data_IF_538812538853
#
_entry.id   IF_538812538853
#
_cell.length_a   1.000
_cell.length_b   1.000
_cell.length_c   1.000
_cell.angle_alpha   90.00
_cell.angle_beta   90.00
_cell.angle_gamma   90.00
#
_symmetry.space_group_name_H-M   'P 1'
#
loop_
_entity.id
_entity.type
_entity.pdbx_description
1 polymer ?
#
# COMPACT_ATOMS: atom_id res chain seq x y z
N UNK A 1 -61.01 -81.61 143.30
CA UNK A 1 -59.85 -82.27 143.76
C UNK A 1 -59.15 -82.37 144.68
N UNK A 2 -59.35 -81.36 146.00
CA UNK A 2 -58.20 -81.33 146.90
C UNK A 2 -58.38 -82.71 147.93
N UNK A 3 -60.35 -83.01 148.06
CA UNK A 3 -60.30 -84.28 148.70
C UNK A 3 -60.00 -85.46 147.91
N UNK A 4 -59.75 -86.00 146.85
CA UNK A 4 -59.80 -87.01 145.99
C UNK A 4 -57.94 -87.13 146.01
N UNK A 5 -57.23 -86.30 145.30
CA UNK A 5 -56.27 -86.09 145.25
C UNK A 5 -55.04 -85.37 146.19
N UNK A 6 -55.37 -84.77 147.04
CA UNK A 6 -54.64 -83.93 148.25
C UNK A 6 -54.06 -84.36 148.78
N UNK A 7 -54.63 -86.02 149.50
CA UNK A 7 -53.85 -86.61 150.59
C UNK A 7 -52.86 -88.04 150.36
N UNK A 8 -52.65 -87.84 148.69
CA UNK A 8 -51.96 -89.09 147.96
C UNK A 8 -50.94 -88.32 147.00
N UNK A 9 -49.62 -89.36 147.49
CA UNK A 9 -48.73 -88.84 146.56
C UNK A 9 -48.84 -90.09 145.34
N UNK A 10 -48.19 -89.40 144.40
CA UNK A 10 -47.92 -90.60 143.33
C UNK A 10 -45.82 -90.42 143.15
N UNK A 11 -45.44 -92.02 143.42
CA UNK A 11 -44.32 -91.92 143.06
C UNK A 11 -44.01 -92.80 141.84
N UNK A 12 -42.41 -92.96 141.26
CA UNK A 12 -42.23 -93.19 139.80
C UNK A 12 -42.32 -94.93 140.55
N UNK A 13 -41.28 -95.24 141.49
CA UNK A 13 -40.73 -96.34 141.55
C UNK A 13 -41.48 -97.12 143.19
N UNK A 14 -41.48 -98.28 142.87
CA UNK A 14 -41.76 -99.13 144.64
C UNK A 14 -40.92 -98.54 145.77
N UNK A 15 -39.54 -98.35 145.55
CA UNK A 15 -38.75 -98.28 146.68
C UNK A 15 -39.06 -96.69 147.29
N UNK A 16 -39.15 -95.48 146.49
CA UNK A 16 -39.22 -94.64 146.25
C UNK A 16 -40.71 -94.29 147.19
N UNK A 17 -41.98 -95.22 146.52
CA UNK A 17 -43.39 -95.21 147.21
C UNK A 17 -43.23 -95.68 148.90
N UNK A 18 -42.30 -96.66 148.98
CA UNK A 18 -41.94 -97.32 150.12
C UNK A 18 -41.49 -96.03 151.40
N UNK A 19 -39.99 -95.71 150.93
CA UNK A 19 -39.80 -94.75 151.55
C UNK A 19 -40.06 -93.44 152.07
N UNK A 20 -41.39 -92.71 151.04
CA UNK A 20 -41.67 -91.74 151.13
C UNK A 20 -43.47 -91.75 152.08
N UNK A 21 -43.68 -93.31 152.06
CA UNK A 21 -45.03 -93.69 152.97
C UNK A 21 -44.61 -93.71 154.12
N UNK A 22 -43.72 -94.79 154.28
CA UNK A 22 -43.10 -94.31 155.95
C UNK A 22 -41.87 -93.62 156.59
N UNK A 23 -41.60 -92.23 156.09
CA UNK A 23 -41.18 -91.16 156.57
C UNK A 23 -41.39 -90.44 157.74
N UNK A 24 -41.21 -90.55 158.76
CA UNK A 24 -42.27 -90.07 159.77
C UNK A 24 -42.39 -88.91 159.61
N UNK A 25 -41.62 -87.91 159.02
CA UNK A 25 -41.85 -86.15 158.81
C UNK A 25 -43.50 -86.00 157.35
N UNK A 26 -43.32 -87.33 156.84
CA UNK A 26 -44.59 -87.64 155.53
C UNK A 26 -45.70 -88.34 156.26
N UNK A 27 -45.42 -89.89 156.44
CA UNK A 27 -46.51 -90.38 156.48
C UNK A 27 -47.56 -90.23 155.88
N UNK A 28 -47.81 -90.40 155.00
CA UNK A 28 -49.01 -89.89 153.67
C UNK A 28 -48.84 -91.31 152.65
N UNK A 29 -50.11 -91.82 152.29
CA UNK A 29 -50.56 -92.75 151.27
C UNK A 29 -50.27 -92.38 149.71
N UNK A 30 -48.87 -93.30 149.52
CA UNK A 30 -48.48 -93.34 148.15
C UNK A 30 -48.68 -93.80 147.32
N UNK A 31 -48.97 -93.92 146.08
CA UNK A 31 -49.10 -94.56 144.88
C UNK A 31 -48.42 -94.83 143.67
N UNK A 32 -47.84 -95.75 143.06
CA UNK A 32 -46.48 -95.71 141.96
C UNK A 32 -47.22 -95.52 140.69
N UNK A 33 -46.96 -95.36 139.82
CA UNK A 33 -47.23 -95.17 138.45
C UNK A 33 -47.96 -96.66 138.14
N UNK A 34 -47.41 -97.60 138.89
CA UNK A 34 -48.06 -98.97 138.54
C UNK A 34 -49.27 -99.12 139.06
N UNK A 35 -49.86 -98.67 139.94
CA UNK A 35 -51.18 -98.74 140.41
C UNK A 35 -50.65 -99.20 141.97
N UNK A 36 -49.61 -99.67 142.22
CA UNK A 36 -49.48 -100.09 143.60
C UNK A 36 -49.57 -99.15 145.11
N UNK A 37 -50.09 -99.47 145.95
CA UNK A 37 -50.24 -98.42 147.23
C UNK A 37 -49.91 -98.31 148.45
N UNK A 38 -49.37 -97.88 148.58
CA UNK A 38 -48.57 -97.94 149.98
C UNK A 38 -49.00 -96.76 151.22
N UNK A 39 -49.47 -97.48 152.34
CA UNK A 39 -50.62 -97.17 153.12
C UNK A 39 -49.36 -96.77 154.69
N UNK A 40 -48.90 -95.86 155.25
CA UNK A 40 -48.45 -95.50 156.39
C UNK A 40 -49.03 -96.87 157.57
N UNK A 41 -50.01 -97.17 157.43
CA UNK A 41 -50.42 -97.95 158.39
C UNK A 41 -50.79 -99.25 158.05
N UNK A 42 -49.46 -99.77 157.18
CA UNK A 42 -48.67 -101.21 156.73
C UNK A 42 -49.82 -101.43 155.96
N UNK A 43 -50.33 -101.13 155.12
CA UNK A 43 -51.00 -101.61 153.91
C UNK A 43 -50.27 -101.58 152.60
N UNK A 44 -49.88 -102.85 151.95
CA UNK A 44 -49.28 -102.57 150.90
C UNK A 44 -49.99 -103.57 149.69
N UNK A 45 -50.92 -102.59 148.76
CA UNK A 45 -51.34 -103.24 147.75
C UNK A 45 -50.41 -104.19 146.76
N UNK A 46 -49.47 -105.19 146.37
CA UNK A 46 -49.13 -105.23 145.43
C UNK A 46 -49.20 -106.40 144.94
N UNK A 47 -49.62 -106.17 143.82
CA UNK A 47 -50.27 -107.46 142.97
C UNK A 47 -50.40 -107.07 140.99
N UNK A 48 -50.32 -108.24 140.82
CA UNK A 48 -50.55 -108.71 139.52
C UNK A 48 -51.57 -107.63 138.84
N UNK A 49 -51.30 -106.65 137.93
CA UNK A 49 -52.10 -105.70 137.07
C UNK A 49 -53.54 -105.94 136.55
N UNK A 50 -54.39 -105.63 136.64
CA UNK A 50 -55.66 -106.61 135.91
C UNK A 50 -56.24 -104.95 134.85
N UNK A 51 -55.57 -105.85 134.07
CA UNK A 51 -55.45 -104.68 132.30
C UNK A 51 -57.05 -104.00 132.30
N UNK A 52 -57.77 -103.51 132.96
CA UNK A 52 -59.06 -102.57 132.76
C UNK A 52 -58.65 -101.29 132.31
N UNK A 53 -59.17 -100.75 131.66
CA UNK A 53 -59.10 -99.42 130.40
C UNK A 53 -59.25 -98.61 131.32
N UNK A 54 -58.76 -97.11 131.33
CA UNK A 54 -58.49 -96.01 132.49
C UNK A 54 -59.80 -95.07 132.23
N UNK A 55 -60.96 -95.41 132.82
CA UNK A 55 -62.02 -94.29 133.07
C UNK A 55 -62.12 -92.70 132.72
N UNK A 56 -61.07 -92.35 133.53
CA UNK A 56 -60.76 -90.99 133.26
C UNK A 56 -60.36 -89.98 132.06
N UNK A 57 -59.61 -91.51 131.20
CA UNK A 57 -59.19 -90.67 129.40
C UNK A 57 -60.32 -90.38 128.90
N UNK A 58 -61.76 -91.60 128.98
CA UNK A 58 -63.05 -91.57 128.27
C UNK A 58 -64.04 -90.33 128.88
N UNK A 59 -63.41 -89.47 129.80
CA UNK A 59 -64.45 -89.06 130.91
C UNK A 59 -63.66 -87.17 130.00
N UNK A 60 -62.36 -87.38 129.73
CA UNK A 60 -61.38 -86.23 129.24
C UNK A 60 -62.24 -85.67 127.62
N UNK A 61 -61.97 -87.73 126.98
CA UNK A 61 -62.78 -87.47 125.64
C UNK A 61 -64.07 -86.97 125.67
N UNK A 62 -64.81 -86.66 126.48
CA UNK A 62 -66.34 -86.76 126.45
C UNK A 62 -66.12 -84.99 126.82
N UNK A 63 -65.64 -84.39 127.60
CA UNK A 63 -65.01 -83.00 127.61
C UNK A 63 -64.62 -82.39 127.24
N UNK A 64 -63.85 -82.67 126.02
CA UNK A 64 -63.37 -82.53 124.90
C UNK A 64 -64.24 -82.34 123.90
N UNK A 65 -64.59 -83.15 123.19
CA UNK A 65 -66.22 -83.44 122.39
C UNK A 65 -66.90 -82.09 123.24
N UNK A 66 -67.23 -82.16 124.29
CA UNK A 66 -68.46 -81.31 124.72
C UNK A 66 -67.93 -79.65 124.59
N UNK A 67 -66.65 -79.15 124.69
CA UNK A 67 -66.16 -78.17 124.54
C UNK A 67 -66.17 -77.90 123.08
N UNK A 68 -66.02 -78.85 122.08
CA UNK A 68 -65.82 -78.52 120.78
C UNK A 68 -67.04 -78.03 120.20
N UNK A 69 -68.59 -78.64 121.02
CA UNK A 69 -69.63 -78.65 120.30
C UNK A 69 -70.28 -77.50 120.97
N UNK A 70 -69.71 -77.03 122.00
CA UNK A 70 -70.58 -75.54 122.32
C UNK A 70 -69.43 -74.34 121.72
N UNK A 71 -68.00 -74.87 120.65
CA UNK A 71 -67.39 -73.68 120.45
C UNK A 71 -68.35 -74.18 118.54
N UNK A 72 -68.40 -74.91 117.91
CA UNK A 72 -69.03 -74.84 116.65
C UNK A 72 -70.59 -74.34 116.72
N UNK A 73 -71.27 -74.39 118.16
CA UNK A 73 -72.89 -73.47 118.21
C UNK A 73 -72.70 -72.31 118.38
N UNK A 74 -71.56 -72.01 119.10
CA UNK A 74 -71.30 -70.53 119.21
C UNK A 74 -70.82 -69.87 117.75
N UNK A 75 -70.13 -70.48 116.63
CA UNK A 75 -69.46 -70.27 115.71
C UNK A 75 -70.89 -69.95 114.67
N UNK A 76 -71.80 -71.26 114.75
CA UNK A 76 -73.10 -71.49 113.79
C UNK A 76 -73.89 -70.06 114.48
N UNK A 77 -74.47 -69.56 115.56
CA UNK A 77 -75.00 -68.24 116.04
C UNK A 77 -74.47 -67.33 115.87
N UNK A 78 -73.24 -67.11 115.64
CA UNK A 78 -72.49 -65.89 114.96
C UNK A 78 -72.76 -66.01 113.04
N UNK A 79 -72.34 -67.12 112.67
CA UNK A 79 -72.73 -67.11 111.11
C UNK A 79 -74.12 -66.63 110.82
N UNK A 80 -74.80 -67.17 111.28
CA UNK A 80 -76.77 -67.08 110.72
C UNK A 80 -77.13 -65.78 111.59
N UNK A 81 -76.26 -64.79 112.03
CA UNK A 81 -76.52 -63.35 112.37
C UNK A 81 -76.04 -63.13 111.90
N UNK A 82 -74.84 -62.83 110.92
CA UNK A 82 -73.89 -62.37 110.04
C UNK A 82 -75.19 -62.49 108.60
N UNK A 83 -75.52 -63.59 108.45
CA UNK A 83 -76.04 -64.36 107.21
C UNK A 83 -77.31 -63.38 107.12
N UNK A 84 -78.03 -63.38 108.37
CA UNK A 84 -79.30 -62.83 108.21
C UNK A 84 -79.20 -60.90 108.43
N UNK A 85 -78.38 -60.04 108.46
CA UNK A 85 -77.57 -58.97 108.46
C UNK A 85 -77.51 -58.52 106.69
N UNK A 86 -76.64 -59.65 106.22
CA UNK A 86 -76.04 -59.60 104.74
C UNK A 86 -77.42 -59.74 104.06
N UNK A 87 -78.72 -60.31 104.54
CA UNK A 87 -80.14 -60.81 103.65
C UNK A 87 -80.58 -59.04 103.28
N UNK A 88 -80.79 -58.43 104.76
CA UNK A 88 -80.69 -56.88 104.71
C UNK A 88 -80.58 -55.89 103.85
N UNK A 89 -79.27 -56.32 103.46
CA UNK A 89 -78.66 -55.37 103.12
C UNK A 89 -78.63 -55.70 101.27
N UNK A 90 -78.91 -57.26 101.33
CA UNK A 90 -79.28 -57.67 99.88
C UNK A 90 -80.34 -57.21 98.74
N UNK A 91 -81.60 -56.91 100.16
CA UNK A 91 -82.65 -56.64 99.62
C UNK A 91 -82.92 -55.02 99.15
N UNK A 92 -82.29 -54.52 100.15
CA UNK A 92 -81.69 -53.09 99.98
C UNK A 92 -81.05 -52.54 98.42
N UNK A 93 -79.88 -53.32 98.42
CA UNK A 93 -79.61 -53.21 97.00
C UNK A 93 -80.41 -53.43 95.85
N UNK A 94 -81.23 -54.75 95.60
CA UNK A 94 -81.91 -55.08 94.51
C UNK A 94 -83.14 -53.68 94.55
N UNK A 95 -83.40 -53.43 95.49
CA UNK A 95 -83.99 -52.39 95.47
C UNK A 95 -83.46 -51.19 95.03
N UNK A 96 -82.30 -50.68 95.15
CA UNK A 96 -81.97 -49.48 94.95
C UNK A 96 -81.30 -49.88 93.40
N UNK A 97 -80.93 -50.73 92.92
CA UNK A 97 -80.58 -51.13 91.79
C UNK A 97 -81.74 -50.73 90.55
N UNK A 98 -83.06 -51.72 91.07
CA UNK A 98 -83.93 -51.37 89.89
C UNK A 98 -84.49 -49.75 90.31
N UNK A 99 -84.26 -49.28 90.79
CA UNK A 99 -84.67 -47.35 91.06
C UNK A 99 -83.64 -47.16 89.88
N UNK A 100 -82.23 -47.68 90.15
CA UNK A 100 -81.27 -47.02 89.01
C UNK A 100 -81.54 -47.34 88.04
N UNK A 101 -82.15 -48.34 87.35
CA UNK A 101 -82.05 -49.31 86.16
C UNK A 101 -83.14 -48.32 85.47
N UNK A 102 -84.38 -48.21 85.91
CA UNK A 102 -85.37 -47.21 85.68
C UNK A 102 -85.18 -46.04 85.57
N UNK A 103 -84.46 -45.24 85.78
CA UNK A 103 -83.42 -44.03 85.95
C UNK A 103 -82.41 -43.79 84.77
N UNK A 104 -82.21 -44.38 84.65
CA UNK A 104 -81.32 -44.62 83.63
C UNK A 104 -82.27 -44.75 82.15
N UNK A 105 -83.30 -46.38 82.25
CA UNK A 105 -83.81 -45.96 81.19
C UNK A 105 -85.07 -44.47 80.68
N UNK A 106 -85.05 -43.85 82.27
CA UNK A 106 -86.12 -42.51 82.23
C UNK A 106 -85.26 -41.47 81.17
N UNK A 107 -83.52 -41.17 80.94
CA UNK A 107 -82.65 -40.30 80.86
C UNK A 107 -82.85 -40.40 79.63
N UNK A 108 -82.50 -41.72 78.77
CA UNK A 108 -82.29 -42.59 77.41
C UNK A 108 -83.55 -41.68 76.87
N UNK A 109 -84.48 -42.15 77.56
CA UNK A 109 -85.99 -41.82 76.34
C UNK A 109 -86.32 -40.32 76.63
N UNK A 110 -85.48 -39.82 77.77
CA UNK A 110 -85.77 -38.21 77.28
C UNK A 110 -84.95 -37.67 76.43
N UNK A 111 -83.81 -38.24 76.12
CA UNK A 111 -82.54 -37.60 75.42
C UNK A 111 -83.21 -38.31 73.98
N UNK A 112 -83.49 -39.49 73.93
CA UNK A 112 -84.29 -39.54 72.19
C UNK A 112 -85.52 -38.65 72.27
N UNK A 113 -86.33 -38.51 73.00
CA UNK A 113 -87.46 -37.25 72.56
C UNK A 113 -86.99 -36.17 72.70
N UNK A 114 -85.62 -35.73 72.87
CA UNK A 114 -85.27 -33.96 72.45
C UNK A 114 -84.54 -34.29 71.46
N UNK A 115 -83.67 -35.29 71.07
CA UNK A 115 -83.10 -35.42 69.83
C UNK A 115 -84.72 -35.18 68.37
N UNK A 116 -85.47 -36.36 68.89
CA UNK A 116 -87.19 -36.16 67.53
C UNK A 116 -87.81 -35.00 68.22
N UNK A 117 -87.44 -33.92 69.01
CA UNK A 117 -88.53 -32.87 68.89
C UNK A 117 -87.99 -32.33 67.83
N UNK A 118 -88.98 -31.27 67.61
CA UNK A 118 -89.64 -30.62 66.35
C UNK A 118 -88.13 -29.06 66.16
N UNK A 119 -88.29 -28.99 67.51
CA UNK A 119 -87.07 -27.95 68.14
C UNK A 119 -85.49 -27.89 68.03
N UNK A 120 -85.33 -29.85 68.20
CA UNK A 120 -84.02 -30.35 68.14
C UNK A 120 -83.73 -30.19 66.75
N UNK A 121 -84.64 -30.75 65.76
CA UNK A 121 -84.75 -30.84 64.17
C UNK A 121 -84.72 -29.15 63.53
N UNK A 122 -85.20 -28.35 64.20
CA UNK A 122 -85.36 -26.98 63.75
C UNK A 122 -84.20 -26.08 63.91
N UNK A 123 -83.35 -26.72 64.99
CA UNK A 123 -82.07 -26.01 65.69
C UNK A 123 -81.32 -26.78 63.87
N UNK A 124 -81.19 -27.82 63.99
CA UNK A 124 -79.83 -28.77 62.86
C UNK A 124 -80.32 -27.85 61.43
N UNK A 125 -81.58 -27.92 61.15
CA UNK A 125 -81.67 -27.16 59.91
C UNK A 125 -81.79 -26.13 59.75
N UNK A 126 -81.64 -25.04 60.79
CA UNK A 126 -80.71 -23.58 60.76
C UNK A 126 -79.57 -23.96 60.85
N UNK A 127 -78.82 -24.12 61.86
CA UNK A 127 -77.29 -24.61 61.25
C UNK A 127 -76.72 -24.95 60.20
N UNK A 128 -77.84 -25.75 59.42
CA UNK A 128 -77.46 -25.84 58.05
C UNK A 128 -77.67 -24.94 57.09
N UNK A 129 -78.84 -24.13 56.99
CA UNK A 129 -79.19 -23.34 56.34
C UNK A 129 -78.62 -22.15 56.33
N UNK A 130 -77.86 -21.79 57.73
CA UNK A 130 -76.81 -20.68 58.46
C UNK A 130 -76.01 -20.71 57.21
N UNK A 131 -75.02 -21.98 57.48
CA UNK A 131 -74.05 -22.57 56.56
C UNK A 131 -74.08 -22.52 54.83
N UNK A 132 -75.20 -23.01 54.54
CA UNK A 132 -75.48 -22.50 53.45
C UNK A 132 -75.82 -20.89 52.71
N UNK A 133 -76.00 -20.57 53.65
CA UNK A 133 -76.40 -18.75 53.30
C UNK A 133 -74.56 -18.26 53.09
N UNK A 134 -74.24 -18.42 54.26
CA UNK A 134 -72.62 -17.85 54.00
C UNK A 134 -72.11 -18.14 52.45
N UNK A 135 -72.30 -20.17 52.49
CA UNK A 135 -71.04 -20.57 51.20
C UNK A 135 -72.07 -19.41 49.58
N UNK A 136 -73.22 -19.29 50.14
CA UNK A 136 -73.75 -18.36 49.16
C UNK A 136 -73.41 -16.97 49.14
N UNK A 137 -73.53 -16.19 49.81
CA UNK A 137 -72.43 -14.60 49.84
C UNK A 137 -71.77 -14.78 49.38
N UNK A 138 -70.38 -15.70 50.15
CA UNK A 138 -69.52 -15.81 49.43
C UNK A 138 -68.94 -15.98 47.82
N UNK A 139 -70.05 -17.18 47.20
CA UNK A 139 -69.67 -17.31 45.76
C UNK A 139 -70.50 -16.29 45.34
N UNK A 140 -71.66 -15.20 45.45
CA UNK A 140 -71.99 -14.34 44.96
C UNK A 140 -70.69 -13.02 45.21
N UNK A 141 -70.54 -13.10 45.81
CA UNK A 141 -69.05 -11.76 46.30
C UNK A 141 -68.15 -12.21 44.94
N UNK A 142 -67.52 -13.43 44.94
CA UNK A 142 -66.42 -13.56 44.01
C UNK A 142 -66.57 -13.73 42.30
N UNK A 143 -68.23 -14.33 42.35
CA UNK A 143 -69.02 -13.75 40.87
C UNK A 143 -69.17 -12.50 41.11
N UNK A 144 -69.18 -11.34 41.72
CA UNK A 144 -69.63 -10.05 41.42
C UNK A 144 -67.94 -9.60 40.95
N UNK A 145 -66.40 -9.84 41.69
CA UNK A 145 -65.18 -9.79 41.15
C UNK A 145 -65.31 -9.98 39.82
N UNK A 146 -65.25 -11.14 39.79
CA UNK A 146 -65.04 -12.20 38.15
C UNK A 146 -66.12 -11.31 37.04
N UNK A 147 -67.30 -10.67 37.44
CA UNK A 147 -67.72 -9.90 36.58
C UNK A 147 -67.42 -8.23 36.38
N UNK A 148 -66.81 -7.76 37.23
CA UNK A 148 -66.38 -6.40 37.16
C UNK A 148 -64.92 -6.45 36.52
N UNK A 149 -64.32 -7.63 36.58
CA UNK A 149 -63.09 -7.83 35.85
C UNK A 149 -62.99 -7.68 34.26
N UNK A 150 -64.39 -9.01 33.64
CA UNK A 150 -64.71 -9.37 32.78
C UNK A 150 -65.27 -7.68 32.13
N UNK A 151 -66.50 -7.09 32.68
CA UNK A 151 -66.65 -5.49 32.12
C UNK A 151 -65.85 -4.85 32.05
N UNK A 152 -64.33 -5.09 33.13
CA UNK A 152 -62.89 -3.93 32.47
C UNK A 152 -62.53 -4.16 31.19
N UNK A 153 -62.25 -5.61 31.26
CA UNK A 153 -61.58 -6.12 29.50
C UNK A 153 -62.37 -5.96 28.67
N UNK A 154 -63.93 -5.93 28.33
CA UNK A 154 -64.27 -5.88 27.42
C UNK A 154 -64.47 -4.49 27.27
N UNK A 155 -64.52 -3.68 27.79
CA UNK A 155 -64.44 -1.84 27.81
C UNK A 155 -62.79 -1.53 27.28
N UNK A 156 -62.13 -1.94 27.79
CA UNK A 156 -60.47 -1.84 27.05
C UNK A 156 -60.73 -2.42 25.30
N UNK A 157 -61.23 -3.64 25.10
CA UNK A 157 -60.92 -4.32 23.91
C UNK A 157 -61.93 -3.09 22.96
N UNK A 158 -63.39 -2.90 23.65
CA UNK A 158 -63.85 -2.03 22.92
C UNK A 158 -63.53 -0.78 22.34
N UNK A 159 -62.79 0.14 23.34
CA UNK A 159 -61.54 1.23 23.07
C UNK A 159 -60.77 0.47 22.16
N UNK A 160 -59.68 -0.19 22.27
CA UNK A 160 -58.75 -0.90 21.46
C UNK A 160 -59.28 -1.27 19.69
N UNK A 161 -60.48 -1.52 19.62
CA UNK A 161 -61.65 -1.92 18.05
C UNK A 161 -61.87 -0.40 18.03
N UNK A 162 -62.30 0.15 18.31
CA UNK A 162 -62.77 1.60 17.96
C UNK A 162 -61.49 2.51 17.76
N UNK A 163 -60.01 2.44 18.33
CA UNK A 163 -59.22 3.13 17.77
C UNK A 163 -57.78 2.30 16.72
N UNK A 164 -58.17 0.88 16.87
CA UNK A 164 -57.87 0.17 15.91
C UNK A 164 -57.76 0.83 14.00
N UNK A 165 -58.58 1.26 13.83
CA UNK A 165 -59.08 2.13 12.40
C UNK A 165 -58.12 3.27 12.29
N UNK A 166 -58.86 4.22 13.11
CA UNK A 166 -57.83 5.60 13.11
C UNK A 166 -56.30 5.35 13.73
N UNK A 167 -55.92 4.17 14.15
CA UNK A 167 -54.60 4.04 14.27
C UNK A 167 -53.90 3.59 12.78
N UNK A 168 -54.61 2.42 12.14
CA UNK A 168 -54.17 1.76 11.02
C UNK A 168 -54.30 2.77 9.61
N UNK A 169 -55.04 3.74 9.65
CA UNK A 169 -55.28 4.74 8.94
C UNK A 169 -53.95 6.09 8.76
N UNK A 170 -53.70 6.23 10.00
CA UNK A 170 -52.52 7.36 10.05
C UNK A 170 -51.59 6.52 9.61
N UNK A 171 -51.17 5.35 10.18
CA UNK A 171 -50.07 4.67 9.85
C UNK A 171 -50.02 4.32 8.35
N UNK A 172 -51.15 3.95 7.89
CA UNK A 172 -50.98 4.02 6.40
C UNK A 172 -50.61 4.90 5.56
N UNK A 173 -51.63 6.20 5.46
CA UNK A 173 -50.67 7.23 5.55
C UNK A 173 -49.46 8.22 5.54
N UNK A 174 -48.91 7.74 6.37
CA UNK A 174 -47.67 7.34 6.92
C UNK A 174 -46.40 6.76 6.15
N UNK A 175 -46.96 5.40 5.69
CA UNK A 175 -46.39 4.47 5.26
C UNK A 175 -46.32 5.10 3.81
N UNK A 176 -47.32 5.80 3.04
CA UNK A 176 -47.72 6.35 1.82
C UNK A 176 -46.60 7.67 1.71
N UNK A 177 -47.17 8.06 2.37
CA UNK A 177 -45.98 9.36 2.28
C UNK A 177 -44.39 9.00 2.59
N UNK A 178 -44.17 8.13 2.63
CA UNK A 178 -42.57 7.45 3.12
C UNK A 178 -42.60 6.84 1.74
N UNK A 179 -43.49 5.85 1.19
CA UNK A 179 -42.78 5.31 -0.37
C UNK A 179 -43.22 6.51 -1.46
N UNK A 180 -43.71 7.68 -1.53
CA UNK A 180 -44.00 8.97 -2.40
C UNK A 180 -42.99 9.53 -2.20
N UNK A 181 -41.58 9.85 -0.92
CA UNK A 181 -41.46 10.46 -1.04
C UNK A 181 -39.54 9.82 -1.10
N UNK A 182 -40.12 8.55 -0.88
CA UNK A 182 -38.75 7.35 -1.61
C UNK A 182 -38.44 6.99 -2.88
N UNK A 183 -40.13 7.56 -3.59
CA UNK A 183 -39.80 7.47 -4.89
C UNK A 183 -39.56 8.59 -5.86
N UNK A 184 -39.79 9.83 -4.85
CA UNK A 184 -39.30 10.64 -5.98
C UNK A 184 -38.02 10.89 -5.77
N UNK A 185 -37.12 10.44 -4.86
CA UNK A 185 -35.74 10.47 -4.72
C UNK A 185 -34.75 9.46 -5.70
N UNK A 186 -35.96 8.29 -5.56
CA UNK A 186 -35.19 7.37 -6.29
C UNK A 186 -35.38 8.14 -8.21
N UNK A 187 -36.50 8.93 -8.43
CA UNK A 187 -36.85 9.41 -9.83
C UNK A 187 -35.56 10.45 -9.79
N UNK A 188 -35.37 11.25 -9.53
CA UNK A 188 -34.35 12.56 -8.73
C UNK A 188 -33.20 12.25 -9.15
N UNK A 189 -32.82 10.72 -8.01
CA UNK A 189 -31.18 9.74 -8.66
C UNK A 189 -31.43 9.04 -10.47
N UNK A 190 -32.00 8.79 -10.91
CA UNK A 190 -31.69 7.79 -12.20
C UNK A 190 -32.00 8.97 -12.93
N UNK A 191 -32.61 10.10 -12.52
CA UNK A 191 -32.19 11.22 -13.95
C UNK A 191 -30.57 11.99 -13.42
N UNK A 192 -30.33 11.81 -12.34
CA UNK A 192 -28.94 12.35 -12.49
C UNK A 192 -28.09 11.04 -12.94
N UNK A 193 -28.22 10.14 -12.60
CA UNK A 193 -27.43 8.98 -13.43
C UNK A 193 -27.57 9.23 -15.12
N UNK A 194 -28.84 9.34 -15.18
CA UNK A 194 -28.55 9.67 -16.64
C UNK A 194 -27.74 10.92 -17.59
N UNK A 195 -28.14 11.89 -16.87
CA UNK A 195 -27.31 13.30 -16.98
C UNK A 195 -25.89 12.80 -16.71
N UNK A 196 -25.01 12.10 -15.91
CA UNK A 196 -23.81 11.75 -15.56
C UNK A 196 -23.21 10.52 -16.82
N UNK A 197 -24.27 9.85 -17.11
CA UNK A 197 -24.29 8.68 -18.22
C UNK A 197 -23.48 9.56 -19.40
N UNK A 198 -24.53 10.29 -19.59
CA UNK A 198 -24.43 11.19 -21.04
C UNK A 198 -22.93 12.20 -21.43
N UNK A 199 -22.96 12.70 -20.07
CA UNK A 199 -21.41 13.38 -19.85
C UNK A 199 -20.52 12.19 -19.83
N UNK A 200 -20.30 11.39 -19.41
CA UNK A 200 -19.16 9.90 -19.52
C UNK A 200 -19.57 9.79 -20.67
N UNK A 201 -20.41 9.58 -21.34
CA UNK A 201 -20.48 9.17 -22.87
C UNK A 201 -19.88 9.89 -24.13
N UNK A 202 -19.97 11.19 -24.03
CA UNK A 202 -19.73 12.50 -24.31
C UNK A 202 -17.94 12.56 -24.28
N UNK A 203 -17.63 12.07 -23.14
CA UNK A 203 -16.29 12.27 -22.60
C UNK A 203 -15.19 11.22 -23.28
N UNK A 204 -15.66 10.18 -23.31
CA UNK A 204 -15.21 8.77 -23.92
C UNK A 204 -15.09 8.99 -25.55
N UNK A 205 -16.28 9.81 -26.44
CA UNK A 205 -15.90 10.20 -27.40
C UNK A 205 -14.66 11.37 -27.82
N UNK A 206 -14.81 12.18 -27.14
CA UNK A 206 -13.93 13.26 -27.08
C UNK A 206 -12.54 12.98 -26.84
N UNK A 207 -12.15 11.62 -25.41
CA UNK A 207 -11.12 10.71 -25.49
C UNK A 207 -10.61 10.42 -26.78
N UNK A 208 -11.28 9.56 -27.52
CA UNK A 208 -11.22 9.29 -28.65
C UNK A 208 -10.72 9.74 -29.98
N UNK A 209 -11.31 11.09 -30.00
CA UNK A 209 -11.01 12.19 -30.82
C UNK A 209 -9.68 12.49 -30.75
N UNK A 210 -9.42 12.61 -29.39
CA UNK A 210 -8.04 13.28 -29.16
C UNK A 210 -6.82 12.40 -29.36
N UNK A 211 -7.20 11.23 -29.55
CA UNK A 211 -6.44 9.81 -29.32
C UNK A 211 -5.74 10.27 -31.03
N UNK A 212 -6.88 10.18 -31.52
CA UNK A 212 -6.66 9.80 -32.85
C UNK A 212 -6.13 11.36 -33.64
N UNK A 213 -5.99 12.38 -32.55
CA UNK A 213 -5.48 13.58 -33.09
C UNK A 213 -4.05 13.83 -32.88
N UNK A 214 -3.58 12.75 -31.49
CA UNK A 214 -2.51 12.69 -30.95
C UNK A 214 -1.60 11.94 -31.97
N UNK A 215 -2.16 10.52 -32.42
CA UNK A 215 -1.67 9.63 -33.71
C UNK A 215 -1.40 10.60 -35.14
N UNK A 216 -2.01 11.21 -35.53
CA UNK A 216 -2.00 11.73 -36.64
C UNK A 216 -0.80 12.40 -36.38
N UNK A 217 -0.52 13.62 -35.16
CA UNK A 217 0.83 14.67 -35.22
C UNK A 217 1.67 13.53 -34.85
N UNK A 218 1.65 12.71 -34.38
CA UNK A 218 3.20 11.72 -34.26
C UNK A 218 3.81 10.92 -35.45
N UNK A 219 2.22 10.43 -36.15
CA UNK A 219 2.87 10.36 -37.68
C UNK A 219 3.39 11.39 -37.93
N UNK A 220 2.89 12.92 -38.13
CA UNK A 220 3.25 13.73 -38.80
C UNK A 220 5.01 13.99 -38.57
N UNK A 221 4.98 14.11 -36.97
CA UNK A 221 6.70 14.44 -36.33
C UNK A 221 7.41 13.59 -37.30
N UNK A 222 6.93 12.37 -36.91
CA UNK A 222 7.62 11.02 -37.31
C UNK A 222 8.53 11.15 -39.51
N UNK A 223 7.35 11.58 -39.84
CA UNK A 223 7.34 11.97 -41.20
C UNK A 223 8.51 13.27 -41.94
N UNK A 224 8.22 14.48 -40.56
CA UNK A 224 8.90 15.74 -40.54
C UNK A 224 10.90 15.17 -40.39
N UNK A 225 10.92 14.16 -39.33
CA UNK A 225 12.78 13.54 -38.80
C UNK A 225 12.80 12.89 -39.58
N UNK A 226 12.13 12.01 -40.64
CA UNK A 226 12.56 11.28 -41.72
C UNK A 226 13.23 12.45 -43.16
N UNK A 227 12.49 13.24 -43.30
CA UNK A 227 13.02 14.25 -43.87
C UNK A 227 13.91 15.31 -44.15
N UNK A 228 14.51 15.44 -42.54
CA UNK A 228 15.21 16.25 -41.73
C UNK A 228 16.43 15.28 -41.95
N UNK A 229 16.66 14.04 -41.41
CA UNK A 229 17.43 13.43 -41.44
C UNK A 229 18.17 13.04 -43.27
N UNK A 230 16.83 13.00 -44.14
CA UNK A 230 17.87 13.17 -45.73
C UNK A 230 18.15 14.10 -46.35
N UNK A 231 17.36 15.23 -45.56
CA UNK A 231 18.13 16.78 -45.43
C UNK A 231 19.18 16.95 -45.37
N UNK A 232 19.46 16.98 -43.82
CA UNK A 232 21.23 16.59 -43.33
C UNK A 232 21.81 15.34 -44.02
N UNK A 233 21.86 14.53 -44.61
CA UNK A 233 22.51 13.66 -45.26
C UNK A 233 23.53 14.49 -46.83
N UNK A 234 21.96 14.98 -47.35
CA UNK A 234 22.38 15.67 -48.63
C UNK A 234 23.16 17.01 -48.35
N UNK A 235 22.95 17.36 -46.99
CA UNK A 235 23.85 18.87 -47.28
C UNK A 235 25.05 18.24 -46.69
N UNK A 236 25.34 17.21 -45.96
CA UNK A 236 26.35 16.38 -45.63
C UNK A 236 27.75 16.12 -46.81
N UNK A 237 26.67 15.70 -48.06
CA UNK A 237 27.66 15.24 -49.07
C UNK A 237 27.53 16.38 -50.05
N UNK A 238 26.81 17.65 -50.19
CA UNK A 238 26.96 19.07 -50.65
C UNK A 238 27.94 19.56 -50.38
N UNK A 239 28.11 19.70 -48.77
CA UNK A 239 29.22 20.06 -47.87
C UNK A 239 30.50 19.30 -48.53
N UNK A 240 30.75 17.88 -48.75
CA UNK A 240 32.45 17.58 -48.97
C UNK A 240 32.04 17.61 -50.53
N UNK A 241 31.13 18.08 -51.55
CA UNK A 241 31.69 17.87 -52.96
C UNK A 241 31.99 20.03 -53.17
N UNK A 242 31.71 20.37 -52.22
CA UNK A 242 32.14 22.01 -51.97
C UNK A 242 33.54 21.81 -51.57
N UNK A 243 34.12 21.19 -50.71
CA UNK A 243 35.26 21.06 -50.59
C UNK A 243 36.30 20.30 -51.16
N UNK A 244 35.62 19.28 -51.86
CA UNK A 244 36.64 18.82 -53.21
C UNK A 244 36.82 19.66 -54.09
N UNK A 245 35.52 20.72 -54.37
CA UNK A 245 35.84 21.52 -55.27
C UNK A 245 36.53 22.77 -54.93
N UNK A 246 36.33 23.12 -54.17
CA UNK A 246 37.38 24.13 -53.50
C UNK A 246 38.75 23.89 -53.43
N UNK A 247 39.15 22.43 -53.35
CA UNK A 247 40.37 21.76 -53.34
C UNK A 247 40.99 21.56 -54.59
N UNK A 248 40.17 21.48 -55.73
CA UNK A 248 40.73 21.92 -56.81
C UNK A 248 40.72 23.21 -57.54
N UNK A 249 39.94 23.85 -57.22
CA UNK A 249 40.09 25.14 -57.53
C UNK A 249 41.46 25.87 -57.08
N UNK A 250 41.43 25.71 -55.72
CA UNK A 250 43.24 26.12 -55.16
C UNK A 250 44.00 25.39 -56.36
N UNK A 251 43.98 24.12 -56.52
CA UNK A 251 44.89 23.38 -57.46
C UNK A 251 44.94 23.93 -58.41
N UNK A 252 44.06 24.39 -59.44
CA UNK A 252 43.84 24.99 -60.58
C UNK A 252 44.23 26.61 -60.60
N UNK A 253 44.12 27.20 -59.20
CA UNK A 253 44.40 28.43 -59.00
C UNK A 253 46.14 28.53 -58.94
N UNK A 254 46.70 27.55 -58.34
CA UNK A 254 47.95 27.14 -58.10
C UNK A 254 49.19 27.30 -59.66
N UNK A 255 48.19 26.03 -60.51
CA UNK A 255 48.37 25.70 -61.71
C UNK A 255 48.54 27.02 -62.64
N UNK A 256 47.46 27.69 -62.98
CA UNK A 256 47.51 28.84 -63.46
C UNK A 256 48.81 29.80 -63.13
N UNK A 257 49.06 29.99 -62.16
CA UNK A 257 49.80 30.97 -61.33
C UNK A 257 51.61 30.54 -62.05
N UNK A 258 51.28 29.20 -61.95
CA UNK A 258 52.70 28.74 -62.70
C UNK A 258 52.78 28.74 -63.83
N UNK A 259 51.85 28.93 -64.31
CA UNK A 259 51.72 28.96 -66.02
C UNK A 259 51.81 30.35 -66.79
N UNK A 260 51.38 31.62 -65.58
CA UNK A 260 51.11 32.42 -65.69
C UNK A 260 52.74 33.03 -65.50
N UNK A 261 53.75 32.30 -64.70
CA UNK A 261 55.26 32.74 -64.57
C UNK A 261 56.08 32.36 -66.00
N UNK A 262 55.34 31.07 -66.16
CA UNK A 262 56.44 30.71 -66.87
C UNK A 262 56.12 31.77 -68.54
N UNK A 263 54.40 32.25 -68.79
CA UNK A 263 54.29 33.07 -70.20
C UNK A 263 55.04 34.75 -69.49
N UNK A 264 54.97 35.10 -68.23
CA UNK A 264 55.90 36.24 -67.98
C UNK A 264 57.72 36.46 -68.68
N UNK A 265 57.86 34.55 -67.62
CA UNK A 265 59.48 34.60 -68.18
C UNK A 265 59.38 34.55 -70.02
N UNK A 266 58.44 33.65 -70.50
CA UNK A 266 58.60 33.68 -71.74
C UNK A 266 58.74 35.23 -72.70
N UNK A 267 57.52 36.12 -71.78
CA UNK A 267 57.35 37.28 -72.58
C UNK A 267 58.38 38.04 -72.44
N UNK A 268 59.13 37.80 -71.63
CA UNK A 268 60.77 38.59 -70.74
C UNK A 268 61.89 38.61 -71.91
N UNK A 269 61.73 37.04 -72.19
CA UNK A 269 62.68 36.53 -73.44
C UNK A 269 62.43 37.31 -75.08
N UNK A 270 61.05 37.32 -75.21
CA UNK A 270 60.24 37.45 -76.55
C UNK A 270 60.98 39.03 -76.73
N UNK A 271 60.75 39.84 -75.37
CA UNK A 271 60.98 40.98 -75.38
C UNK A 271 62.59 41.72 -75.80
N UNK A 272 63.33 40.73 -74.62
CA UNK A 272 64.50 40.30 -75.67
C UNK A 272 65.21 40.15 -76.66
N UNK A 273 64.63 38.85 -77.26
CA UNK A 273 64.94 38.61 -78.58
C UNK A 273 64.49 39.88 -79.36
N UNK A 274 63.20 40.25 -79.11
CA UNK A 274 62.84 41.41 -79.68
C UNK A 274 63.93 42.32 -80.02
N UNK A 275 64.51 43.08 -78.82
CA UNK A 275 64.74 44.23 -78.82
C UNK A 275 66.48 43.91 -79.52
N UNK A 276 67.30 42.29 -79.61
CA UNK A 276 68.14 41.64 -80.54
C UNK A 276 67.93 42.06 -82.01
N UNK A 277 66.90 41.31 -82.10
CA UNK A 277 66.60 41.58 -83.74
C UNK A 277 66.67 43.36 -84.17
N UNK A 278 65.80 43.94 -83.54
CA UNK A 278 65.79 45.06 -83.51
C UNK A 278 67.30 45.92 -83.79
N UNK A 279 68.03 45.51 -82.73
CA UNK A 279 69.58 45.77 -82.62
C UNK A 279 70.41 45.78 -83.98
N UNK A 280 70.05 44.48 -84.16
CA UNK A 280 70.39 43.86 -85.57
C UNK A 280 70.29 44.66 -86.88
N UNK A 281 68.83 44.80 -86.83
CA UNK A 281 68.29 45.49 -87.67
C UNK A 281 68.85 46.84 -88.07
N UNK A 282 68.98 47.93 -86.94
CA UNK A 282 69.81 48.97 -86.98
C UNK A 282 71.08 48.91 -87.42
N UNK A 283 72.11 47.95 -86.78
CA UNK A 283 73.31 47.93 -87.35
C UNK A 283 73.33 46.96 -88.88
N UNK A 284 72.15 46.85 -89.16
CA UNK A 284 71.99 46.12 -90.64
C UNK A 284 71.76 47.50 -91.99
N UNK A 285 70.88 48.25 -91.36
CA UNK A 285 70.91 49.40 -92.21
C UNK A 285 72.00 50.55 -92.29
N UNK A 286 72.83 50.60 -90.92
CA UNK A 286 73.72 51.47 -90.86
C UNK A 286 74.92 51.09 -91.76
N UNK A 287 75.10 49.48 -92.03
CA UNK A 287 76.21 48.92 -92.84
C UNK A 287 75.45 49.11 -94.43
N UNK A 288 74.08 49.22 -94.84
CA UNK A 288 73.73 49.23 -96.00
C UNK A 288 74.19 50.73 -96.17
N UNK A 289 73.72 51.78 -95.59
CA UNK A 289 74.13 52.99 -95.36
C UNK A 289 75.56 53.44 -96.09
N UNK A 290 76.21 52.44 -94.87
CA UNK A 290 77.72 52.61 -95.06
C UNK A 290 78.22 51.68 -96.61
N UNK A 291 77.68 51.04 -97.08
CA UNK A 291 78.01 50.20 -98.67
C UNK A 291 77.47 51.19 -99.60
N UNK A 292 76.13 51.52 -99.61
CA UNK A 292 75.79 52.49 -100.05
C UNK A 292 77.01 54.36 -100.37
N UNK A 293 77.31 54.84 -99.29
CA UNK A 293 78.36 55.93 -99.05
C UNK A 293 79.74 55.62 -99.45
N UNK A 294 79.98 54.36 -99.43
CA UNK A 294 81.61 53.98 -100.05
C UNK A 294 81.18 53.07 -101.46
N UNK A 295 80.00 52.72 -102.29
CA UNK A 295 79.50 52.85 -103.24
C UNK A 295 79.54 54.09 -104.67
N UNK A 296 78.99 55.21 -103.91
CA UNK A 296 78.87 56.56 -103.93
C UNK A 296 80.26 57.09 -104.04
N UNK A 297 81.16 56.95 -103.29
CA UNK A 297 82.23 57.15 -102.76
C UNK A 297 83.08 56.64 -104.57
N UNK A 298 83.03 55.01 -104.16
CA UNK A 298 83.81 54.39 -105.61
C UNK A 298 83.58 54.98 -106.74
N UNK A 299 82.09 55.70 -107.13
CA UNK A 299 81.63 55.59 -108.54
C UNK A 299 82.12 57.09 -108.72
N UNK A 300 82.19 58.10 -107.63
CA UNK A 300 83.24 59.53 -107.39
C UNK A 300 84.42 59.37 -108.01
N UNK A 301 85.12 58.47 -107.33
CA UNK A 301 86.30 58.49 -107.52
C UNK A 301 86.49 57.74 -108.96
N UNK A 302 86.02 56.94 -109.32
CA UNK A 302 85.63 56.30 -110.86
C UNK A 302 85.49 57.41 -112.08
N UNK A 303 84.22 58.72 -111.50
CA UNK A 303 84.28 59.45 -112.64
C UNK A 303 85.78 60.68 -112.33
N UNK A 304 85.95 60.75 -111.26
CA UNK A 304 87.47 62.17 -111.55
C UNK A 304 88.31 61.29 -112.35
N UNK A 305 88.93 59.94 -111.76
CA UNK A 305 89.79 59.33 -112.69
C UNK A 305 88.96 58.87 -114.43
N UNK A 306 88.11 59.07 -114.85
CA UNK A 306 87.72 59.09 -115.96
C UNK A 306 88.08 60.68 -116.60
N UNK A 307 87.92 61.57 -115.84
CA UNK A 307 87.70 63.23 -116.32
C UNK A 307 89.54 63.57 -116.40
N UNK A 308 89.69 62.97 -115.44
CA UNK A 308 91.42 63.20 -115.22
C UNK A 308 92.05 62.54 -116.71
N UNK A 309 91.89 61.26 -116.90
CA UNK A 309 92.25 60.69 -118.12
C UNK A 309 91.70 61.36 -119.81
N UNK A 310 90.62 61.69 -119.33
CA UNK A 310 90.27 62.52 -120.60
C UNK A 310 90.73 64.11 -120.26
N UNK A 311 90.90 64.73 -119.62
CA UNK A 311 92.10 65.92 -119.83
C UNK A 311 93.36 65.95 -119.97
N UNK A 312 94.05 64.73 -119.57
CA UNK A 312 95.22 64.10 -119.87
C UNK A 312 95.37 64.07 -121.74
N UNK A 313 94.18 63.30 -122.31
CA UNK A 313 93.99 62.88 -123.71
C UNK A 313 93.61 64.13 -124.49
N UNK A 314 92.88 64.84 -124.15
CA UNK A 314 92.51 66.66 -124.47
C UNK A 314 93.94 67.41 -124.41
N UNK A 315 95.31 67.13 -123.40
CA UNK A 315 96.05 67.84 -123.31
C UNK A 315 96.99 67.44 -124.26
N UNK A 316 97.26 66.21 -124.54
CA UNK A 316 97.92 65.68 -125.67
C UNK A 316 97.85 66.05 -126.91
N UNK A 317 96.14 66.18 -127.38
CA UNK A 317 95.61 66.34 -128.52
C UNK A 317 95.68 67.74 -129.00
N UNK A 318 95.59 68.35 -128.27
CA UNK A 318 95.52 70.15 -128.70
C UNK A 318 97.35 70.71 -129.02
N UNK A 319 98.28 69.89 -128.20
CA UNK A 319 99.61 70.15 -127.95
C UNK A 319 100.64 69.38 -128.81
N UNK A 320 100.59 69.10 -130.03
CA UNK A 320 101.58 68.83 -130.91
C UNK A 320 103.19 68.43 -130.50
N UNK A 321 103.86 69.84 -130.49
CA UNK A 321 104.61 69.74 -129.66
C UNK A 321 105.19 68.74 -128.45
N UNK A 322 103.89 68.41 -127.55
CA UNK A 322 104.34 67.93 -126.32
C UNK A 322 104.81 66.13 -126.53
N UNK A 323 103.93 65.59 -127.57
CA UNK A 323 104.28 64.50 -128.04
C UNK A 323 106.07 63.96 -127.94
N UNK A 324 106.94 64.57 -128.97
CA UNK A 324 108.22 64.39 -128.99
C UNK A 324 109.23 65.13 -128.05
N UNK A 325 108.49 66.14 -127.67
CA UNK A 325 109.15 67.19 -126.10
C UNK A 325 109.04 66.48 -125.08
N UNK A 326 108.23 65.18 -124.72
CA UNK A 326 107.68 64.89 -123.53
C UNK A 326 109.03 64.73 -122.58
N UNK A 327 109.92 63.71 -123.06
CA UNK A 327 111.10 63.18 -122.69
C UNK A 327 112.17 64.40 -121.85
N UNK A 328 112.26 65.55 -122.23
CA UNK A 328 112.74 66.58 -121.44
C UNK A 328 111.76 67.18 -120.75
N UNK A 329 110.52 66.85 -120.30
CA UNK A 329 110.18 67.67 -118.93
C UNK A 329 110.30 67.37 -117.50
N UNK A 330 110.75 68.41 -117.24
CA UNK A 330 111.30 68.54 -115.19
C UNK A 330 112.66 68.15 -115.54
N UNK A 331 112.91 67.79 -116.69
CA UNK A 331 114.77 67.78 -116.77
C UNK A 331 115.69 69.18 -115.97
N UNK A 332 116.87 69.05 -115.92
CA UNK A 332 117.69 70.08 -115.22
C UNK A 332 118.33 70.93 -116.50
N UNK A 333 118.19 72.12 -116.74
CA UNK A 333 119.03 72.67 -117.90
C UNK A 333 118.77 72.72 -118.75
N UNK A 334 117.48 72.54 -118.88
CA UNK A 334 116.39 72.43 -120.17
C UNK A 334 115.13 73.80 -120.35
N UNK A 335 114.77 74.28 -121.49
CA UNK A 335 113.79 75.21 -121.61
C UNK A 335 112.50 74.82 -120.81
N UNK A 336 112.27 73.38 -120.29
CA UNK A 336 111.23 72.42 -119.36
C UNK A 336 111.74 72.31 -118.01
N UNK A 337 112.66 72.99 -117.84
CA UNK A 337 113.25 72.75 -115.77
C UNK A 337 112.64 73.48 -115.07
N UNK A 338 111.18 72.75 -114.50
CA UNK A 338 110.15 73.25 -113.68
C UNK A 338 110.56 73.29 -112.43
N UNK A 339 111.58 73.32 -112.01
CA UNK A 339 112.23 73.44 -110.65
C UNK A 339 113.03 75.47 -110.96
N UNK A 340 113.86 75.30 -111.71
CA UNK A 340 114.37 76.60 -112.21
C UNK A 340 113.10 78.24 -112.71
N UNK A 341 112.12 77.45 -113.35
CA UNK A 341 110.81 78.19 -113.87
C UNK A 341 110.08 77.66 -113.58
N UNK A 342 109.17 78.13 -112.70
CA UNK A 342 107.96 77.37 -111.97
C UNK A 342 106.76 77.59 -112.52
N UNK A 343 105.80 76.39 -113.64
CA UNK A 343 105.04 75.99 -114.59
C UNK A 343 103.76 77.05 -114.23
N UNK A 344 103.90 77.08 -112.54
CA UNK A 344 102.59 78.08 -112.06
C UNK A 344 102.94 79.82 -112.15
N UNK A 345 104.02 80.38 -112.01
CA UNK A 345 104.65 81.46 -111.47
C UNK A 345 104.74 81.90 -113.59
N UNK A 346 105.32 81.13 -114.34
CA UNK A 346 104.98 81.07 -115.45
C UNK A 346 104.22 81.71 -116.36
N UNK A 347 102.96 80.96 -116.01
CA UNK A 347 101.54 80.84 -116.16
C UNK A 347 100.94 82.29 -115.82
N UNK A 348 101.08 82.51 -114.77
CA UNK A 348 100.75 83.78 -114.06
C UNK A 348 101.48 85.03 -114.90
N UNK A 349 102.58 85.24 -115.20
CA UNK A 349 103.74 86.19 -116.09
C UNK A 349 102.74 86.25 -117.32
N UNK A 350 102.40 84.80 -118.20
CA UNK A 350 102.20 85.16 -119.91
C UNK A 350 100.53 85.97 -119.30
N UNK A 351 99.89 85.28 -118.51
CA UNK A 351 98.64 86.28 -118.25
C UNK A 351 98.83 87.63 -118.31
N UNK A 352 100.00 88.23 -117.13
CA UNK A 352 100.09 89.70 -116.88
C UNK A 352 100.80 90.45 -118.30
N UNK A 353 101.28 89.58 -119.19
CA UNK A 353 102.06 90.01 -120.36
C UNK A 353 100.73 90.02 -121.51
N UNK A 354 99.72 89.10 -121.29
CA UNK A 354 98.74 88.80 -122.47
C UNK A 354 97.59 90.11 -122.16
N UNK A 355 97.38 90.56 -120.79
CA UNK A 355 97.01 91.61 -120.55
C UNK A 355 97.18 93.02 -120.75
N UNK A 356 98.71 93.06 -120.49
CA UNK A 356 99.96 94.65 -120.90
C UNK A 356 99.39 94.29 -122.52
N UNK A 357 99.76 93.49 -123.55
CA UNK A 357 99.21 93.66 -124.73
C UNK A 357 97.94 94.61 -125.21
N UNK A 358 96.85 93.54 -124.55
CA UNK A 358 95.76 94.06 -125.25
C UNK A 358 95.38 95.35 -124.40
N UNK A 359 95.86 96.03 -123.46
CA UNK A 359 95.81 97.66 -123.09
C UNK A 359 96.62 98.29 -123.97
N UNK A 360 97.66 97.89 -124.79
CA UNK A 360 98.52 98.56 -126.20
C UNK A 360 98.20 98.94 -127.48
N UNK A 361 97.29 97.52 -127.16
CA UNK A 361 96.61 97.47 -128.81
C UNK A 361 95.13 98.36 -128.68
N UNK A 362 94.73 98.65 -127.82
CA UNK A 362 93.63 99.26 -127.61
C UNK A 362 94.04 101.30 -127.85
N UNK A 363 94.94 101.80 -128.08
CA UNK A 363 95.46 103.03 -128.37
C UNK A 363 96.84 103.68 -129.34
N UNK A 364 96.33 102.65 -130.59
CA UNK A 364 97.84 103.10 -131.64
C UNK A 364 96.75 103.09 -132.69
N UNK A 365 96.76 104.45 -133.59
CA UNK A 365 95.74 104.23 -134.32
C UNK A 365 96.30 103.08 -135.86
N UNK A 366 95.58 102.26 -136.26
CA UNK A 366 95.31 100.97 -137.00
C UNK A 366 96.14 101.22 -138.80
N UNK A 367 95.90 102.36 -139.54
CA UNK A 367 97.01 102.54 -140.71
C UNK A 367 97.96 102.70 -140.69
N UNK A 368 98.95 103.17 -139.84
CA UNK A 368 100.21 103.15 -139.71
C UNK A 368 101.05 101.64 -139.71
N UNK A 369 100.36 100.52 -139.34
CA UNK A 369 100.78 99.81 -138.69
C UNK A 369 100.44 98.46 -140.05
N UNK A 370 99.34 98.85 -140.43
CA UNK A 370 98.89 97.99 -141.88
C UNK A 370 99.87 98.07 -142.51
N UNK A 371 100.58 99.63 -142.87
CA UNK A 371 101.53 99.90 -144.20
C UNK A 371 102.81 98.99 -143.47
N UNK A 372 103.14 98.77 -142.49
CA UNK A 372 104.21 98.10 -141.48
C UNK A 372 104.14 96.67 -141.92
N UNK A 373 103.18 95.71 -142.12
CA UNK A 373 102.64 94.17 -142.27
C UNK A 373 102.91 93.79 -143.52
N UNK A 374 102.40 95.25 -144.79
CA UNK A 374 102.74 95.17 -146.05
C UNK A 374 103.65 95.06 -146.55
N UNK A 375 104.97 95.88 -145.80
CA UNK A 375 106.39 96.26 -145.78
C UNK A 375 106.83 94.79 -145.56
N UNK A 376 106.65 94.27 -144.68
CA UNK A 376 107.68 92.78 -144.05
C UNK A 376 106.96 91.28 -144.63
N UNK A 377 105.83 91.72 -145.31
CA UNK A 377 105.17 90.69 -146.43
C UNK A 377 106.32 90.33 -147.66
N UNK A 378 107.04 91.65 -148.18
CA UNK A 378 107.76 91.69 -148.98
C UNK A 378 109.12 91.09 -148.62
N UNK A 379 109.55 91.42 -147.62
CA UNK A 379 111.24 90.56 -147.24
C UNK A 379 110.97 88.67 -146.87
N UNK A 380 109.96 88.06 -147.00
CA UNK A 380 109.69 86.85 -146.88
C UNK A 380 109.28 85.89 -148.06
N UNK A 381 109.85 86.24 -149.21
CA UNK A 381 109.58 86.09 -150.46
C UNK A 381 111.75 85.95 -151.02
N UNK A 382 112.08 85.71 -150.38
CA UNK A 382 113.15 84.94 -150.33
C UNK A 382 113.59 83.48 -149.35
#
# INVERSE_FOLDING_TARGET
MEYVFGTTLVCDTLDNAKKVTFDKRVMTKTVTLGGDVFDPQGTLSGGARAQTASVLSKLQELKDVQDNLEAKETELRSVEKDLSGLKGTADKYRQLKQQLDLKCEEVERLQVKLQQSSYHKQEEELQILRKTIEESEETLKKTKEVQKKAEEKFRVLENKMKNAEAEREKELKAARQKLDAAKKKADAFNKKLKEKQQEADALALELEELRREQEGCQQQVEAVDEAVKALREQIDSMAADVSGSKEAVKKAQEELSKQKEVIMAQDREIKGKTAEVNGLREKNNEAQLRIKELEHNISKHKKDSADAAARVGRMLAENDWIAPERHLFGQPNTAYDFKANNPKEAGQRLKKLEEAKAKLERNVNMRAMNMLSQAEEKSTMI
#
